data_IF_760229121292
#
_entry.id   IF_760229121292
#
_cell.length_a   1.000
_cell.length_b   1.000
_cell.length_c   1.000
_cell.angle_alpha   90.00
_cell.angle_beta   90.00
_cell.angle_gamma   90.00
#
_symmetry.space_group_name_H-M   'P 1'
#
loop_
_entity.id
_entity.type
_entity.pdbx_description
1 polymer ?
#
# COMPACT_ATOMS: atom_id res chain seq x y z
N UNK A 1 -4.37 -0.29 -20.83
CA UNK A 1 -3.84 -0.13 -19.26
C UNK A 1 -2.98 -1.38 -19.35
N UNK A 2 -1.16 -0.91 -19.10
CA UNK A 2 -0.27 -1.95 -19.04
C UNK A 2 -0.17 -2.72 -17.40
N UNK A 3 -0.89 -2.21 -16.56
CA UNK A 3 -0.55 -2.56 -15.09
C UNK A 3 -2.32 -3.77 -14.88
N UNK A 4 -1.35 -4.57 -14.49
CA UNK A 4 -2.50 -6.31 -14.61
C UNK A 4 -2.97 -5.81 -12.70
N UNK A 5 -1.93 -5.55 -12.11
CA UNK A 5 -2.21 -6.07 -10.35
C UNK A 5 -1.32 -5.01 -9.77
N UNK A 6 -2.05 -4.19 -8.43
CA UNK A 6 -1.17 -3.20 -8.02
C UNK A 6 -1.78 -3.07 -6.92
N UNK A 7 -1.30 -3.88 -5.60
CA UNK A 7 -2.17 -4.04 -4.72
C UNK A 7 -1.25 -3.95 -3.15
N UNK A 8 -1.40 -3.40 -1.55
CA UNK A 8 -0.23 -3.97 -1.09
C UNK A 8 1.09 -4.24 -1.14
N UNK A 9 1.89 -3.23 -1.64
CA UNK A 9 3.19 -2.92 -1.73
C UNK A 9 3.71 -3.89 -2.95
N UNK A 10 2.95 -4.88 -3.67
CA UNK A 10 3.41 -5.32 -5.02
C UNK A 10 2.32 -4.75 -5.88
N UNK A 11 3.00 -4.78 -7.45
CA UNK A 11 2.61 -4.44 -8.79
C UNK A 11 2.53 -5.75 -9.74
N UNK A 12 2.10 -5.81 -10.83
CA UNK A 12 2.39 -6.67 -12.08
C UNK A 12 1.47 -5.78 -13.02
N UNK A 13 2.67 -5.58 -14.31
CA UNK A 13 2.51 -4.96 -15.39
C UNK A 13 2.84 -5.30 -16.64
N UNK A 14 2.12 -5.56 -17.99
CA UNK A 14 2.89 -5.57 -18.97
C UNK A 14 3.64 -4.44 -19.93
N UNK A 15 5.05 -5.34 -20.47
CA UNK A 15 5.86 -4.41 -21.26
C UNK A 15 5.69 -5.01 -22.78
N UNK A 16 5.83 -4.10 -23.22
CA UNK A 16 6.08 -4.49 -25.05
C UNK A 16 7.78 -5.34 -24.70
N UNK A 17 7.71 -6.38 -25.65
CA UNK A 17 9.15 -6.72 -25.48
C UNK A 17 9.30 -7.05 -26.98
N UNK A 18 10.82 -6.39 -27.32
CA UNK A 18 12.03 -6.43 -27.60
C UNK A 18 13.39 -6.62 -27.80
N UNK A 19 14.31 -6.95 -27.87
CA UNK A 19 15.78 -7.46 -27.11
C UNK A 19 15.91 -5.58 -26.12
N UNK A 20 16.11 -5.02 -27.43
CA UNK A 20 16.25 -3.52 -26.39
C UNK A 20 15.49 -2.80 -24.82
N UNK A 21 14.47 -3.22 -25.26
CA UNK A 21 13.50 -3.05 -24.30
C UNK A 21 13.44 -3.72 -22.87
N UNK A 22 14.21 -5.19 -23.18
CA UNK A 22 14.65 -6.22 -22.26
C UNK A 22 15.74 -5.55 -21.72
N UNK A 23 16.81 -5.16 -22.15
CA UNK A 23 17.92 -4.51 -21.61
C UNK A 23 18.04 -3.47 -20.90
N UNK A 24 16.82 -2.65 -21.58
CA UNK A 24 17.06 -1.21 -20.65
C UNK A 24 15.95 -2.04 -19.57
N UNK A 25 15.42 -2.38 -19.20
CA UNK A 25 14.36 -3.26 -17.80
C UNK A 25 15.51 -4.15 -16.84
N UNK A 26 16.21 -4.68 -17.61
CA UNK A 26 17.01 -5.37 -17.23
C UNK A 26 18.22 -4.43 -16.44
N UNK A 27 18.64 -3.58 -16.92
CA UNK A 27 19.45 -2.58 -15.91
C UNK A 27 19.05 -1.61 -15.36
N UNK A 28 17.54 -1.06 -15.03
CA UNK A 28 16.50 -0.42 -14.59
C UNK A 28 16.10 -1.11 -12.93
N UNK A 29 16.36 -2.46 -13.43
CA UNK A 29 16.06 -3.17 -12.02
C UNK A 29 16.98 -3.65 -11.43
N UNK A 30 18.00 -3.29 -11.90
CA UNK A 30 19.52 -3.65 -11.10
C UNK A 30 19.44 -2.32 -10.67
N UNK A 31 19.81 -0.99 -11.07
CA UNK A 31 19.91 -0.12 -10.52
C UNK A 31 18.51 0.60 -9.40
N UNK A 32 17.58 0.38 -9.66
CA UNK A 32 16.60 0.16 -8.41
C UNK A 32 17.32 -0.32 -7.26
N UNK A 33 16.98 -1.39 -7.40
CA UNK A 33 17.99 -2.84 -5.96
C UNK A 33 18.77 -2.06 -5.63
N UNK A 34 20.16 -1.64 -6.68
CA UNK A 34 21.23 -1.09 -5.60
C UNK A 34 21.16 0.14 -5.08
N UNK A 35 20.07 1.31 -5.41
CA UNK A 35 19.22 2.51 -4.99
C UNK A 35 19.07 2.28 -3.63
N UNK A 36 17.82 1.23 -3.80
CA UNK A 36 17.08 0.55 -2.47
C UNK A 36 18.21 0.43 -0.92
N UNK A 37 19.03 -0.62 -1.23
CA UNK A 37 19.94 -1.51 -0.44
C UNK A 37 21.01 -0.24 -0.05
N UNK A 38 21.61 0.66 -1.34
CA UNK A 38 22.25 2.02 -0.42
C UNK A 38 21.45 2.90 0.27
N UNK A 39 20.19 3.05 0.26
CA UNK A 39 20.11 3.86 0.81
C UNK A 39 19.32 3.42 2.26
N UNK A 40 19.09 2.16 2.28
CA UNK A 40 18.16 1.40 3.42
C UNK A 40 18.66 0.02 4.17
N UNK A 41 20.24 -0.11 3.40
CA UNK A 41 20.98 -1.45 4.11
C UNK A 41 20.15 -2.53 3.94
N UNK A 42 18.88 -2.82 2.96
CA UNK A 42 18.38 -3.91 3.20
C UNK A 42 17.70 -4.09 1.63
N UNK A 43 16.94 -5.35 1.57
CA UNK A 43 16.51 -5.60 -0.12
C UNK A 43 14.88 -5.12 0.20
N UNK A 44 14.73 -4.01 0.46
CA UNK A 44 12.95 -3.97 0.41
C UNK A 44 12.36 -4.39 -0.78
N UNK A 45 13.01 -4.50 -2.37
CA UNK A 45 12.21 -4.39 -3.11
C UNK A 45 12.84 -6.30 -4.01
N UNK A 46 11.35 -6.43 -4.47
CA UNK A 46 11.76 -7.77 -5.00
C UNK A 46 11.13 -7.45 -6.53
N UNK A 47 11.93 -7.49 -7.93
CA UNK A 47 11.81 -7.24 -9.15
C UNK A 47 12.15 -8.09 -9.41
N UNK A 48 10.65 -8.87 -10.32
CA UNK A 48 11.05 -9.43 -11.60
C UNK A 48 10.18 -9.68 -12.54
N UNK A 49 10.97 -10.17 -14.06
CA UNK A 49 10.61 -10.56 -14.74
C UNK A 49 10.05 -11.63 -15.89
N UNK A 50 9.61 -11.85 -16.72
CA UNK A 50 9.34 -13.33 -17.18
C UNK A 50 8.89 -12.78 -18.87
N UNK A 51 9.63 -13.05 -19.63
CA UNK A 51 9.15 -12.70 -21.31
C UNK A 51 8.56 -14.29 -21.33
N UNK A 52 7.30 -13.67 -22.34
CA UNK A 52 6.12 -14.51 -22.58
C UNK A 52 5.29 -14.37 -23.57
N UNK A 53 4.68 -15.02 -24.83
CA UNK A 53 4.34 -14.41 -26.05
C UNK A 53 3.06 -14.76 -25.79
N UNK A 54 2.30 -13.75 -26.51
CA UNK A 54 1.02 -13.54 -26.41
C UNK A 54 0.25 -14.17 -25.80
N UNK A 55 0.12 -15.54 -27.11
CA UNK A 55 -0.66 -16.57 -27.02
C UNK A 55 -0.31 -17.21 -25.98
N UNK A 56 0.60 -17.60 -24.95
CA UNK A 56 0.36 -17.88 -24.07
C UNK A 56 -0.36 -17.11 -22.17
N UNK A 57 0.33 -16.24 -22.75
CA UNK A 57 -0.92 -15.26 -22.06
C UNK A 57 -2.00 -14.93 -21.95
N UNK A 58 -2.35 -15.67 -22.91
CA UNK A 58 -4.36 -15.36 -23.50
C UNK A 58 -4.69 -17.02 -23.34
N UNK A 59 -4.01 -18.20 -23.64
CA UNK A 59 -4.13 -19.28 -23.19
C UNK A 59 -3.95 -19.80 -22.01
N UNK A 60 -2.82 -19.73 -21.29
CA UNK A 60 -2.05 -20.51 -20.26
C UNK A 60 -1.34 -19.60 -19.67
N UNK A 61 -2.22 -18.58 -18.40
CA UNK A 61 -0.78 -17.48 -17.87
C UNK A 61 -0.66 -18.03 -16.64
N UNK A 62 -0.96 -19.05 -16.49
CA UNK A 62 -0.76 -19.66 -14.92
C UNK A 62 0.72 -19.86 -14.66
N UNK A 63 1.17 -20.76 -15.85
CA UNK A 63 2.77 -20.76 -15.95
C UNK A 63 3.70 -19.61 -15.56
N UNK A 64 3.09 -19.07 -16.20
CA UNK A 64 4.04 -17.69 -16.95
C UNK A 64 4.09 -16.58 -14.84
N UNK A 65 2.71 -17.06 -14.49
CA UNK A 65 2.68 -16.00 -12.96
C UNK A 65 3.03 -17.33 -11.78
N UNK A 66 3.42 -18.63 -11.91
CA UNK A 66 4.02 -19.66 -11.33
C UNK A 66 5.52 -19.48 -10.75
N UNK A 67 5.65 -19.13 -12.74
CA UNK A 67 7.58 -18.97 -12.76
C UNK A 67 7.77 -17.54 -12.09
N UNK A 68 7.26 -16.32 -12.13
CA UNK A 68 7.35 -15.40 -11.55
C UNK A 68 7.41 -15.25 -9.97
N UNK A 69 6.46 -15.69 -9.56
CA UNK A 69 6.06 -16.24 -8.18
C UNK A 69 8.06 -17.19 -7.55
N UNK A 70 8.28 -18.16 -8.37
CA UNK A 70 9.11 -18.78 -7.75
C UNK A 70 10.36 -17.82 -8.04
N UNK A 71 10.69 -17.39 -9.04
CA UNK A 71 11.93 -16.45 -9.24
C UNK A 71 11.42 -15.30 -7.84
N UNK A 72 10.59 -14.73 -7.66
CA UNK A 72 10.58 -13.83 -6.16
C UNK A 72 11.21 -14.89 -4.85
N UNK A 73 10.32 -15.96 -5.13
CA UNK A 73 10.72 -16.44 -3.40
C UNK A 73 11.82 -16.93 -3.73
N UNK A 74 12.63 -17.17 -4.70
CA UNK A 74 14.04 -17.45 -4.55
C UNK A 74 14.71 -16.23 -4.25
N UNK A 75 14.82 -14.53 -4.70
CA UNK A 75 15.24 -13.99 -4.66
C UNK A 75 15.02 -13.77 -2.50
N UNK A 76 13.91 -13.30 -2.08
CA UNK A 76 13.28 -13.29 -1.05
C UNK A 76 13.94 -14.36 -0.27
N UNK A 77 14.96 -15.39 -0.79
CA UNK A 77 15.09 -15.85 0.38
C UNK A 77 16.84 -15.95 0.24
N UNK A 78 16.94 -15.47 -0.93
CA UNK A 78 18.71 -14.82 -1.13
C UNK A 78 18.75 -13.61 -1.08
N UNK A 79 18.43 -12.72 -0.61
CA UNK A 79 18.42 -11.65 -0.14
C UNK A 79 19.88 -10.43 -0.84
N UNK A 80 21.20 -11.28 -0.57
CA UNK A 80 22.38 -10.55 -0.66
C UNK A 80 23.32 -11.25 -1.64
N UNK A 81 22.56 -12.58 -2.17
CA UNK A 81 23.30 -12.72 -3.49
C UNK A 81 23.59 -12.12 -4.76
N UNK A 82 23.04 -10.94 -5.09
CA UNK A 82 23.42 -10.15 -5.85
C UNK A 82 24.13 -8.99 -5.65
N UNK A 83 24.49 -8.35 -4.44
CA UNK A 83 25.35 -7.76 -3.45
C UNK A 83 26.47 -8.67 -3.32
N UNK A 84 26.64 -9.83 -2.93
CA UNK A 84 27.42 -10.22 -2.64
C UNK A 84 28.46 -10.95 -4.00
N UNK A 85 27.67 -11.00 -4.99
CA UNK A 85 28.66 -10.98 -6.69
C UNK A 85 28.80 -9.64 -6.42
N UNK A 86 28.59 -8.40 -6.48
CA UNK A 86 29.02 -7.12 -7.38
C UNK A 86 29.73 -6.36 -6.18
N UNK A 87 29.59 -6.44 -4.92
CA UNK A 87 29.89 -4.91 -3.59
C UNK A 87 30.70 -6.27 -2.38
N UNK A 88 31.06 -7.21 -2.49
CA UNK A 88 31.58 -7.56 -1.59
C UNK A 88 32.29 -7.01 -0.24
N UNK A 89 33.00 -6.16 -1.47
CA UNK A 89 33.87 -5.66 -0.21
C UNK A 89 33.39 -4.28 0.75
N UNK A 90 32.46 -3.52 0.15
CA UNK A 90 31.50 -2.78 1.01
C UNK A 90 30.04 -3.33 1.76
N UNK A 91 29.79 -4.85 1.70
CA UNK A 91 28.84 -5.77 2.88
C UNK A 91 30.06 -6.04 3.72
N UNK A 92 31.20 -5.96 4.14
CA UNK A 92 32.25 -6.23 4.81
C UNK A 92 32.68 -4.91 5.89
N UNK A 93 32.49 -3.69 4.82
CA UNK A 93 32.84 -2.48 6.01
C UNK A 93 31.25 -1.91 6.67
N UNK A 94 32.00 -1.73 8.48
CA UNK A 94 31.24 -1.41 9.21
C UNK A 94 29.79 -0.05 8.51
N UNK A 95 28.82 -0.18 8.23
CA UNK A 95 28.00 0.49 7.94
C UNK A 95 28.51 2.07 8.81
N UNK A 96 28.31 2.86 8.56
CA UNK A 96 27.57 4.14 9.38
C UNK A 96 26.40 4.30 8.20
N UNK A 97 25.35 3.63 8.93
CA UNK A 97 23.99 3.59 8.47
C UNK A 97 23.70 4.72 7.80
N UNK A 98 23.97 5.49 6.83
CA UNK A 98 23.32 6.82 5.92
C UNK A 98 21.67 7.08 6.54
N UNK A 99 21.68 8.07 7.67
CA UNK A 99 20.34 8.55 8.69
C UNK A 99 19.69 8.97 6.87
N UNK A 100 18.47 8.12 6.62
CA UNK A 100 17.57 9.30 5.50
C UNK A 100 17.44 10.47 6.07
N UNK A 101 17.46 11.29 4.78
CA UNK A 101 17.00 12.19 5.15
C UNK A 101 15.53 12.59 5.55
N UNK A 102 14.97 11.49 5.52
CA UNK A 102 13.14 11.17 5.39
C UNK A 102 13.26 11.38 7.37
N UNK A 103 14.25 10.53 7.94
CA UNK A 103 14.05 10.13 9.57
C UNK A 103 14.44 11.63 10.33
N UNK A 104 15.05 12.76 9.86
CA UNK A 104 15.31 14.01 10.35
C UNK A 104 14.47 14.94 10.30
N UNK A 105 13.28 14.14 9.28
CA UNK A 105 12.08 15.65 9.06
C UNK A 105 11.40 14.69 9.72
N UNK A 106 10.78 13.71 10.36
CA UNK A 106 10.01 12.93 10.90
C UNK A 106 8.57 13.32 11.17
N UNK A 107 8.99 14.29 12.22
CA UNK A 107 8.34 15.24 12.94
C UNK A 107 7.16 15.99 12.22
N UNK A 108 7.98 16.95 11.34
CA UNK A 108 7.67 18.38 10.64
C UNK A 108 6.65 17.42 9.44
N UNK A 109 6.82 15.96 8.73
CA UNK A 109 6.39 15.57 7.85
C UNK A 109 5.49 15.29 8.68
N UNK A 110 4.94 14.45 9.64
CA UNK A 110 3.68 13.91 10.59
C UNK A 110 3.00 15.18 10.62
N UNK A 111 3.44 16.49 10.73
CA UNK A 111 2.42 17.45 10.54
C UNK A 111 1.54 18.09 9.46
N UNK A 112 2.62 17.51 8.47
CA UNK A 112 2.28 18.25 7.11
C UNK A 112 1.42 17.00 6.74
N UNK A 113 1.27 15.76 6.72
CA UNK A 113 0.69 14.84 6.24
C UNK A 113 -0.54 15.27 6.57
N UNK A 114 -1.11 15.77 7.86
CA UNK A 114 -2.37 16.06 8.13
C UNK A 114 -3.60 16.94 7.46
N UNK A 115 -2.13 17.82 7.06
CA UNK A 115 -2.76 19.09 6.36
C UNK A 115 -3.04 19.01 5.26
N UNK A 116 -2.36 17.75 4.24
CA UNK A 116 -1.65 17.87 2.78
C UNK A 116 -2.92 17.89 2.02
N UNK A 117 -3.23 18.30 0.73
CA UNK A 117 -4.11 17.72 0.05
C UNK A 117 -3.62 17.33 -1.28
N UNK A 118 -2.30 17.98 -1.70
CA UNK A 118 -1.58 17.51 -3.05
C UNK A 118 -0.13 16.93 -2.70
N UNK A 119 0.76 16.14 -3.77
CA UNK A 119 1.68 15.53 -3.38
C UNK A 119 2.42 16.31 -5.11
N UNK A 120 3.04 17.52 -4.99
CA UNK A 120 3.71 17.63 -5.88
C UNK A 120 4.71 16.90 -6.28
N UNK A 121 4.92 15.89 -7.57
CA UNK A 121 6.46 15.66 -7.68
C UNK A 121 6.96 16.11 -9.24
N UNK A 122 8.09 16.30 -9.07
CA UNK A 122 9.20 17.51 -9.90
C UNK A 122 10.53 17.68 -9.72
N UNK A 123 11.35 17.90 -11.19
CA UNK A 123 12.47 18.16 -10.61
C UNK A 123 13.46 19.17 -10.27
N UNK A 124 12.42 20.29 -9.68
CA UNK A 124 12.75 21.19 -8.86
C UNK A 124 12.15 21.57 -7.75
N UNK A 125 12.87 21.53 -6.33
CA UNK A 125 12.08 21.85 -5.04
C UNK A 125 11.66 23.00 -5.40
N UNK A 126 10.20 22.98 -4.94
CA UNK A 126 9.87 23.97 -4.50
C UNK A 126 10.02 24.46 -2.67
N UNK A 127 10.26 25.68 -2.75
CA UNK A 127 10.55 26.36 -1.58
C UNK A 127 9.18 27.31 -0.89
N UNK A 128 8.51 27.73 0.16
CA UNK A 128 8.29 28.23 0.53
C UNK A 128 7.57 28.39 2.24
N UNK A 129 7.37 28.77 3.23
CA UNK A 129 6.89 28.60 4.42
C UNK A 129 6.19 27.91 4.94
N UNK A 130 6.37 26.64 5.67
CA UNK A 130 5.24 25.73 6.25
C UNK A 130 5.48 24.42 4.70
N UNK A 131 6.39 24.74 3.69
CA UNK A 131 6.19 23.81 3.10
C UNK A 131 7.42 22.64 3.06
N UNK A 132 7.29 21.38 2.90
CA UNK A 132 8.20 20.57 3.20
C UNK A 132 8.41 19.90 1.56
N UNK A 133 9.41 19.80 1.32
CA UNK A 133 9.94 18.68 -0.03
C UNK A 133 10.81 18.12 0.42
N UNK A 134 11.05 17.13 0.06
CA UNK A 134 11.79 15.87 0.20
C UNK A 134 12.00 15.19 -1.17
N UNK A 135 13.39 14.67 -0.95
CA UNK A 135 13.47 14.25 -2.58
C UNK A 135 14.17 12.64 -1.49
N UNK A 136 13.68 11.80 -1.86
CA UNK A 136 13.68 10.49 -1.00
C UNK A 136 14.22 9.41 -2.03
N UNK A 137 15.39 10.14 -2.84
CA UNK A 137 16.59 9.04 -3.43
C UNK A 137 16.76 8.96 -4.49
N UNK A 138 16.28 9.78 -5.43
CA UNK A 138 17.07 10.37 -6.90
C UNK A 138 17.03 11.50 -7.24
N UNK A 139 18.72 12.15 -7.25
CA UNK A 139 19.05 13.63 -7.36
C UNK A 139 17.94 14.04 -8.38
N UNK A 140 17.45 15.37 -8.13
CA UNK A 140 17.00 15.81 -8.54
C UNK A 140 15.40 15.59 -8.76
N UNK A 141 14.83 14.85 -8.01
CA UNK A 141 13.55 14.27 -8.43
C UNK A 141 12.89 14.63 -6.74
N UNK A 142 12.35 15.27 -6.26
CA UNK A 142 11.58 16.29 -4.88
C UNK A 142 9.91 16.04 -5.17
N UNK A 143 9.39 15.71 -4.05
CA UNK A 143 8.03 15.62 -3.35
C UNK A 143 7.60 16.56 -2.57
N UNK A 144 7.12 17.51 -2.96
CA UNK A 144 6.34 18.85 -2.25
C UNK A 144 5.18 18.35 -1.55
N UNK A 145 4.66 18.43 -0.36
CA UNK A 145 2.86 18.48 0.07
C UNK A 145 2.82 19.80 0.22
N UNK A 146 1.68 19.85 -0.37
CA UNK A 146 1.20 21.32 -0.51
C UNK A 146 -0.46 20.94 0.35
N UNK A 147 -0.99 22.15 0.62
CA UNK A 147 -2.21 22.89 0.99
C UNK A 147 -3.05 23.06 -0.08
N UNK A 148 -4.13 23.41 0.12
CA UNK A 148 -4.78 23.96 -0.86
C UNK A 148 -4.22 25.73 -0.59
N UNK A 149 -4.37 26.17 0.31
CA UNK A 149 -3.50 27.47 -0.20
C UNK A 149 -1.97 27.69 -0.46
N UNK A 150 -1.47 26.49 -0.70
CA UNK A 150 0.22 26.60 -0.74
C UNK A 150 0.12 25.87 -2.67
N UNK A 151 -0.72 25.70 -3.22
CA UNK A 151 -0.96 25.28 -3.89
C UNK A 151 -0.69 26.43 -5.06
N UNK A 152 0.54 26.06 -5.91
CA UNK A 152 1.20 27.31 -6.72
C UNK A 152 0.15 27.36 -7.92
N UNK A 153 -0.14 28.97 -8.83
CA UNK A 153 -0.89 28.79 -10.14
C UNK A 153 -0.36 28.00 -11.45
N UNK A 154 0.83 27.95 -11.17
CA UNK A 154 1.81 27.79 -12.65
C UNK A 154 3.53 27.03 -11.97
N UNK A 155 4.36 26.08 -11.65
CA UNK A 155 5.59 25.92 -11.72
C UNK A 155 6.40 26.09 -12.94
N UNK A 156 7.73 26.02 -12.44
CA UNK A 156 8.77 26.74 -13.66
C UNK A 156 9.36 25.71 -14.64
N UNK A 157 8.38 23.80 -14.11
CA UNK A 157 8.97 23.18 -15.11
C UNK A 157 7.32 22.58 -15.38
N UNK A 158 6.65 22.34 -15.45
CA UNK A 158 5.36 22.57 -15.67
C UNK A 158 5.03 20.61 -16.66
N UNK A 159 6.10 21.02 -17.58
CA UNK A 159 6.44 19.57 -18.05
C UNK A 159 6.68 18.67 -17.43
N UNK A 160 7.39 18.42 -16.59
CA UNK A 160 8.38 17.48 -16.25
C UNK A 160 7.67 16.85 -14.45
N UNK A 161 6.58 18.29 -14.08
CA UNK A 161 5.96 18.08 -12.87
C UNK A 161 4.51 17.20 -13.15
N UNK A 162 4.29 16.49 -12.02
CA UNK A 162 2.93 15.61 -11.99
C UNK A 162 2.47 16.22 -10.23
N UNK A 163 1.07 16.63 -10.71
CA UNK A 163 0.37 16.80 -9.37
C UNK A 163 -0.28 15.34 -9.04
N UNK A 164 -0.23 14.77 -7.65
CA UNK A 164 -0.95 13.95 -7.23
C UNK A 164 -1.89 14.51 -6.09
N UNK A 165 -3.71 14.44 -6.55
CA UNK A 165 -4.57 14.89 -5.56
C UNK A 165 -5.38 13.78 -5.14
N UNK A 166 -5.17 13.51 -3.84
CA UNK A 166 -6.14 12.25 -3.39
C UNK A 166 -6.87 12.93 -2.76
N UNK A 167 -8.18 11.53 -3.24
CA UNK A 167 -9.55 11.02 -2.37
C UNK A 167 -10.44 12.14 -3.28
N UNK A 168 -10.33 13.81 -3.57
CA UNK A 168 -11.50 14.11 -4.42
C UNK A 168 -10.73 15.46 -5.81
N UNK A 169 -11.52 15.22 -6.49
CA UNK A 169 -11.27 16.17 -7.36
C UNK A 169 -10.80 17.44 -7.18
N UNK A 170 -10.14 18.04 -7.50
CA UNK A 170 -9.16 19.48 -7.36
C UNK A 170 -10.85 20.78 -7.84
N UNK A 171 -11.57 21.38 -6.45
CA UNK A 171 -12.28 22.56 -6.89
C UNK A 171 -11.59 23.99 -7.92
N UNK A 172 -10.44 23.87 -7.97
CA UNK A 172 -10.27 24.70 -9.27
C UNK A 172 -9.53 24.10 -10.35
N UNK A 173 -9.21 25.01 -11.20
CA UNK A 173 -8.31 24.71 -12.56
C UNK A 173 -7.39 24.57 -12.36
N UNK A 174 -6.91 23.12 -12.57
CA UNK A 174 -5.16 22.67 -12.54
C UNK A 174 -4.49 22.91 -14.00
N UNK A 175 -3.49 23.94 -14.09
CA UNK A 175 -3.29 23.63 -15.68
C UNK A 175 -2.14 22.94 -16.14
N UNK A 176 -1.93 21.82 -15.12
CA UNK A 176 -0.30 21.41 -15.01
C UNK A 176 -0.67 19.62 -14.91
N UNK A 177 -0.08 18.75 -15.44
CA UNK A 177 -0.68 17.39 -15.63
C UNK A 177 -0.61 17.01 -13.83
N UNK A 178 -1.93 16.27 -14.02
CA UNK A 178 -2.07 15.63 -12.45
C UNK A 178 -2.76 14.95 -12.55
N UNK A 179 -2.67 13.66 -11.08
CA UNK A 179 -3.68 12.38 -11.39
C UNK A 179 -4.12 12.46 -9.98
N UNK A 180 -5.28 12.11 -9.90
CA UNK A 180 -6.45 11.66 -8.84
C UNK A 180 -6.02 9.56 -7.64
N UNK A 181 -5.74 10.33 -6.93
CA UNK A 181 -5.40 8.62 -6.54
C UNK A 181 -6.08 8.57 -4.98
N UNK A 182 -6.74 7.28 -4.40
CA UNK A 182 -6.86 7.45 -3.43
C UNK A 182 -6.39 6.56 -2.24
N UNK A 183 -6.79 7.30 -1.26
CA UNK A 183 -5.94 6.37 0.07
C UNK A 183 -6.88 6.72 1.09
N UNK A 184 -7.17 5.50 1.83
CA UNK A 184 -8.02 5.63 3.04
C UNK A 184 -7.46 5.98 3.92
N UNK A 185 -8.08 6.97 4.88
CA UNK A 185 -7.86 7.48 5.94
C UNK A 185 -6.91 9.04 6.00
N UNK A 186 -6.36 8.87 4.60
CA UNK A 186 -5.86 10.78 4.66
C UNK A 186 -6.82 11.65 4.62
N UNK A 187 -6.61 12.06 5.47
CA UNK A 187 -7.65 13.72 5.17
C UNK A 187 -7.15 14.10 7.04
N UNK A 188 -7.80 15.12 7.31
CA UNK A 188 -7.92 16.40 8.33
C UNK A 188 -7.77 15.87 9.67
N UNK A 189 -7.83 14.77 10.15
CA UNK A 189 -7.56 14.30 11.54
C UNK A 189 -6.69 13.62 11.84
N UNK A 190 -5.51 14.14 12.73
CA UNK A 190 -4.13 14.06 13.29
C UNK A 190 -4.70 13.46 15.00
N UNK A 191 -5.46 12.96 14.95
CA UNK A 191 -5.39 12.71 16.93
C UNK A 191 -4.36 11.95 16.91
N UNK A 192 -4.06 12.15 18.44
CA UNK A 192 -3.18 11.29 19.07
C UNK A 192 -4.01 9.63 19.50
N UNK A 193 -2.84 9.37 20.13
CA UNK A 193 -4.03 7.97 20.72
C UNK A 193 -4.30 7.88 21.69
N UNK A 194 -4.30 8.67 22.58
CA UNK A 194 -5.10 9.83 24.08
C UNK A 194 -6.36 9.95 23.30
N UNK A 195 -6.23 11.05 22.24
CA UNK A 195 -7.36 11.51 22.17
C UNK A 195 -8.67 11.02 21.20
N UNK A 196 -7.97 9.78 20.89
CA UNK A 196 -9.20 8.30 20.76
C UNK A 196 -10.20 7.92 21.56
N UNK A 197 -9.50 7.53 22.89
CA UNK A 197 -10.45 6.76 24.23
C UNK A 197 -10.96 8.17 23.98
N UNK A 198 -12.29 7.20 24.04
CA UNK A 198 -13.46 7.60 24.59
C UNK A 198 -14.30 7.48 25.68
N UNK A 199 -14.24 8.04 26.76
CA UNK A 199 -14.19 8.14 28.32
C UNK A 199 -15.79 7.82 28.68
N UNK A 200 -16.54 7.61 27.49
CA UNK A 200 -18.09 7.65 27.58
C UNK A 200 -18.29 5.88 27.73
N UNK A 201 -17.36 4.84 27.47
CA UNK A 201 -17.78 3.52 26.78
C UNK A 201 -17.05 2.63 27.81
N UNK A 202 -17.15 2.49 28.83
CA UNK A 202 -16.59 1.65 29.90
C UNK A 202 -14.97 1.91 30.20
N UNK A 203 -14.28 0.45 30.05
CA UNK A 203 -12.92 0.52 29.80
C UNK A 203 -12.15 1.39 28.80
N UNK A 204 -11.54 2.57 29.20
CA UNK A 204 -10.58 3.09 28.26
C UNK A 204 -9.29 2.90 27.69
N UNK A 205 -9.55 1.77 26.32
CA UNK A 205 -8.70 0.91 26.12
C UNK A 205 -8.54 0.89 24.75
N UNK A 206 -7.32 0.97 23.73
CA UNK A 206 -7.02 0.97 22.26
C UNK A 206 -7.41 -0.34 22.14
N UNK A 207 -8.36 -0.29 20.69
CA UNK A 207 -8.46 -1.32 19.99
C UNK A 207 -6.95 -1.35 18.93
N UNK A 208 -6.33 -2.29 18.20
CA UNK A 208 -5.38 -2.39 17.21
C UNK A 208 -6.21 -3.51 16.65
N UNK A 209 -6.17 -3.26 15.44
CA UNK A 209 -6.67 -3.94 14.08
C UNK A 209 -6.74 -4.42 13.10
N UNK A 210 -6.12 -6.00 13.01
CA UNK A 210 -5.55 -5.76 11.75
C UNK A 210 -6.38 -6.83 10.84
N UNK A 211 -6.64 -6.71 9.10
CA UNK A 211 -7.46 -7.78 8.46
C UNK A 211 -7.00 -7.81 7.26
N UNK A 212 -6.86 -9.49 6.94
CA UNK A 212 -6.60 -10.12 5.70
C UNK A 212 -7.41 -10.49 4.58
N UNK A 213 -7.66 -9.92 3.36
CA UNK A 213 -8.34 -11.39 2.66
C UNK A 213 -7.77 -12.38 2.36
N UNK A 214 -9.09 -13.03 2.79
CA UNK A 214 -8.60 -14.88 3.08
C UNK A 214 -8.33 -15.58 1.55
N UNK A 215 -7.82 -16.40 1.54
CA UNK A 215 -8.30 -17.21 -0.14
C UNK A 215 -8.05 -16.16 -1.45
N UNK A 216 -7.13 -15.51 -1.28
CA UNK A 216 -7.20 -14.32 -2.42
C UNK A 216 -6.44 -15.22 -3.48
N UNK A 217 -5.17 -15.98 -2.87
CA UNK A 217 -3.93 -16.09 -3.24
C UNK A 217 -5.00 -17.95 -4.30
N UNK A 218 -5.53 -18.47 -3.66
CA UNK A 218 -6.23 -19.64 -4.44
C UNK A 218 -6.92 -19.13 -5.27
N UNK A 219 -7.81 -18.15 -5.00
CA UNK A 219 -9.08 -17.82 -5.83
C UNK A 219 -8.04 -16.91 -7.17
N UNK A 220 -7.17 -16.41 -7.41
CA UNK A 220 -6.50 -16.13 -8.34
C UNK A 220 -5.84 -17.21 -9.02
N UNK A 221 -5.19 -18.53 -8.41
CA UNK A 221 -4.92 -19.56 -8.60
C UNK A 221 -6.18 -20.37 -9.66
N UNK A 222 -7.14 -20.55 -8.74
CA UNK A 222 -8.41 -21.13 -9.53
C UNK A 222 -8.97 -20.26 -11.06
N UNK A 223 -8.55 -18.96 -10.97
CA UNK A 223 -9.40 -18.07 -12.21
C UNK A 223 -8.20 -18.38 -12.84
N UNK A 224 -7.00 -18.71 -12.79
CA UNK A 224 -5.71 -18.96 -13.57
C UNK A 224 -6.18 -20.76 -14.34
N UNK A 225 -6.83 -21.78 -13.41
CA UNK A 225 -7.08 -22.87 -13.98
C UNK A 225 -7.93 -23.43 -14.83
N UNK A 226 -9.05 -22.24 -14.43
CA UNK A 226 -10.20 -22.05 -15.53
C UNK A 226 -10.24 -21.34 -16.67
N UNK A 227 -9.28 -20.94 -17.20
CA UNK A 227 -8.21 -20.16 -18.18
C UNK A 227 -8.89 -18.80 -18.42
N UNK A 228 -9.54 -17.80 -17.34
CA UNK A 228 -10.22 -16.47 -17.07
C UNK A 228 -9.08 -15.76 -17.89
N UNK A 229 -9.56 -14.67 -18.50
CA UNK A 229 -8.74 -13.58 -19.40
C UNK A 229 -8.25 -13.16 -18.29
N UNK A 230 -7.38 -11.98 -19.00
CA UNK A 230 -6.03 -11.25 -17.93
C UNK A 230 -6.96 -10.37 -17.17
N UNK A 231 -8.11 -9.60 -18.48
CA UNK A 231 -8.60 -8.83 -17.95
C UNK A 231 -9.52 -9.28 -16.73
N UNK A 232 -9.90 -10.18 -16.59
CA UNK A 232 -10.72 -10.35 -15.06
C UNK A 232 -9.86 -10.44 -14.16
N UNK A 233 -8.87 -10.64 -13.79
CA UNK A 233 -7.83 -9.85 -12.80
C UNK A 233 -7.36 -8.77 -12.14
N UNK A 234 -7.60 -8.12 -13.63
CA UNK A 234 -7.28 -6.67 -13.91
C UNK A 234 -8.45 -6.32 -12.90
N UNK A 235 -9.42 -6.18 -13.22
CA UNK A 235 -10.68 -5.86 -12.39
C UNK A 235 -11.28 -6.58 -10.80
N UNK A 236 -10.32 -7.75 -10.65
CA UNK A 236 -10.55 -7.59 -9.62
C UNK A 236 -9.97 -7.09 -8.29
N UNK A 237 -8.45 -7.03 -8.97
CA UNK A 237 -7.50 -6.13 -8.28
C UNK A 237 -7.97 -4.93 -8.29
N UNK A 238 -8.44 -4.16 -9.25
CA UNK A 238 -9.19 -3.15 -9.51
C UNK A 238 -10.31 -3.01 -8.59
N UNK A 239 -11.31 -3.68 -8.16
CA UNK A 239 -12.11 -3.75 -6.92
C UNK A 239 -11.75 -3.82 -5.60
N UNK A 240 -10.56 -4.48 -5.20
CA UNK A 240 -10.50 -4.68 -3.79
C UNK A 240 -9.77 -3.52 -3.69
N UNK A 241 -8.58 -2.46 -4.54
CA UNK A 241 -8.41 -1.44 -4.43
C UNK A 241 -9.12 -0.58 -4.11
N UNK A 242 -10.34 0.03 -5.49
CA UNK A 242 -11.29 0.42 -4.97
C UNK A 242 -12.03 0.41 -3.63
N UNK A 243 -12.27 -0.83 -3.11
CA UNK A 243 -13.20 -0.58 -1.67
C UNK A 243 -11.71 -0.29 -0.24
N UNK A 244 -10.77 -0.94 -0.64
CA UNK A 244 -10.07 -0.85 0.68
C UNK A 244 -9.12 0.77 0.50
N UNK A 245 -9.52 1.60 -0.50
CA UNK A 245 -8.87 2.95 -0.68
C UNK A 245 -10.04 3.88 -1.00
N UNK A 246 -10.99 3.49 -1.89
CA UNK A 246 -12.20 4.30 -1.71
C UNK A 246 -13.71 4.03 -1.28
N UNK A 247 -13.65 3.41 -1.08
CA UNK A 247 -14.93 3.27 -0.01
C UNK A 247 -14.69 2.51 1.38
N UNK A 248 -13.87 2.36 1.73
CA UNK A 248 -13.41 2.57 3.55
C UNK A 248 -12.85 3.89 3.38
N UNK A 249 -12.79 4.69 3.05
CA UNK A 249 -12.37 6.27 3.02
C UNK A 249 -13.41 7.00 3.57
N UNK A 250 -14.59 6.52 2.63
CA UNK A 250 -15.48 7.28 2.35
C UNK A 250 -16.63 7.13 3.73
N UNK A 251 -16.46 5.59 4.43
CA UNK A 251 -17.11 5.29 5.45
C UNK A 251 -16.61 5.76 6.76
N UNK A 252 -15.12 5.80 6.74
CA UNK A 252 -14.10 6.75 8.31
C UNK A 252 -14.51 7.50 7.78
N UNK A 253 -14.35 9.00 6.93
CA UNK A 253 -14.70 9.74 6.88
C UNK A 253 -15.94 10.42 7.71
N UNK A 254 -16.65 9.63 7.74
CA UNK A 254 -18.57 9.95 7.45
C UNK A 254 -18.36 9.44 9.10
N UNK A 255 -18.06 8.06 9.64
CA UNK A 255 -18.45 7.43 11.17
C UNK A 255 -17.84 7.27 11.59
N UNK A 256 -16.00 7.93 11.01
CA UNK A 256 -15.05 7.39 11.95
C UNK A 256 -14.19 8.08 12.43
N UNK A 257 -14.31 9.94 11.51
CA UNK A 257 -12.98 10.24 11.63
C UNK A 257 -12.30 10.57 12.96
N UNK A 258 -13.25 10.56 14.02
CA UNK A 258 -12.76 11.57 15.16
C UNK A 258 -12.66 10.05 16.54
N UNK A 259 -12.80 8.86 15.94
CA UNK A 259 -12.53 7.53 16.66
C UNK A 259 -11.32 6.69 16.27
N UNK A 260 -10.87 6.69 15.12
CA UNK A 260 -10.12 5.43 14.60
C UNK A 260 -9.33 6.53 13.70
N UNK A 261 -7.99 5.93 13.41
CA UNK A 261 -6.71 6.11 12.30
C UNK A 261 -7.16 4.77 11.69
N UNK A 262 -7.25 4.87 10.42
CA UNK A 262 -6.07 4.00 9.33
C UNK A 262 -4.73 4.43 9.12
N UNK A 263 -4.21 3.43 9.82
CA UNK A 263 -2.62 3.27 9.64
C UNK A 263 -2.17 2.91 8.30
N UNK A 264 -2.77 2.23 7.84
CA UNK A 264 -2.41 1.51 6.30
C UNK A 264 -3.79 1.01 5.66
N UNK A 265 -3.91 0.96 4.77
CA UNK A 265 -4.72 0.41 3.81
C UNK A 265 -4.83 0.20 2.68
N UNK A 266 -4.69 -1.07 1.98
CA UNK A 266 -3.86 -1.14 0.69
C UNK A 266 -4.28 -3.07 -0.13
N UNK A 267 -4.36 -2.85 -1.12
CA UNK A 267 -5.34 -4.30 -1.92
C UNK A 267 -5.65 -5.43 -1.06
N UNK A 268 -5.18 -5.84 -0.06
CA UNK A 268 -5.74 -7.01 0.77
C UNK A 268 -5.51 -6.84 2.35
N UNK A 269 -4.88 -5.81 2.95
CA UNK A 269 -4.05 -5.70 4.26
C UNK A 269 -4.56 -4.43 4.59
N UNK A 270 -5.49 -4.45 5.57
CA UNK A 270 -5.62 -3.13 6.70
C UNK A 270 -5.30 -3.16 7.90
N UNK A 271 -4.61 -2.10 8.20
CA UNK A 271 -4.04 -1.70 9.65
C UNK A 271 -4.71 -0.75 10.35
N UNK A 272 -5.76 -0.44 11.61
CA UNK A 272 -6.60 0.41 11.87
C UNK A 272 -6.46 0.23 13.79
N UNK A 273 -6.13 1.75 13.95
CA UNK A 273 -6.35 1.80 15.74
C UNK A 273 -7.21 3.16 15.87
N UNK A 274 -7.70 2.52 17.05
CA UNK A 274 -8.98 3.93 18.09
C UNK A 274 -9.02 3.21 18.62
N UNK A 275 -10.31 3.82 19.59
CA UNK A 275 -11.56 3.62 20.78
C UNK A 275 -11.85 2.01 20.22
N UNK A 276 -11.49 1.07 21.09
CA UNK A 276 -11.76 -0.34 20.91
C UNK A 276 -12.93 -0.45 20.40
N UNK A 277 -14.23 0.26 21.24
CA UNK A 277 -15.59 0.53 20.49
C UNK A 277 -15.50 0.05 19.38
N UNK A 278 -15.15 1.49 18.87
CA UNK A 278 -15.85 2.18 17.61
C UNK A 278 -14.32 1.45 16.61
N UNK A 279 -13.42 0.58 16.54
CA UNK A 279 -12.77 -0.47 16.10
C UNK A 279 -13.40 -1.67 15.47
N UNK A 280 -13.79 -2.24 16.85
CA UNK A 280 -15.31 -3.06 16.70
C UNK A 280 -16.18 -2.61 16.43
N UNK A 281 -16.58 -1.68 15.77
CA UNK A 281 -18.16 -1.27 14.81
C UNK A 281 -18.14 -1.23 13.62
N UNK A 282 -16.32 -0.29 13.23
CA UNK A 282 -15.83 -0.47 11.80
C UNK A 282 -15.76 -1.53 11.70
N UNK A 283 -15.07 -2.59 12.54
CA UNK A 283 -14.94 -3.94 11.68
C UNK A 283 -15.52 -4.53 11.36
N UNK A 284 -16.97 -4.51 11.98
CA UNK A 284 -18.24 -5.05 11.56
C UNK A 284 -18.66 -4.63 10.34
N UNK A 285 -18.61 -3.12 10.28
CA UNK A 285 -19.17 -2.31 8.97
C UNK A 285 -18.17 -2.77 7.71
N UNK A 286 -17.15 -2.99 8.04
CA UNK A 286 -15.87 -3.01 6.55
C UNK A 286 -16.27 -4.64 6.40
N UNK A 287 -16.57 -5.91 7.77
CA UNK A 287 -16.98 -7.38 7.01
C UNK A 287 -18.24 -7.29 6.10
N UNK A 288 -19.41 -6.90 6.87
CA UNK A 288 -20.81 -6.44 5.75
C UNK A 288 -20.17 -6.12 4.73
N UNK A 289 -19.39 -5.06 4.36
CA UNK A 289 -19.82 -4.31 2.90
C UNK A 289 -18.78 -5.02 2.30
N UNK A 290 -17.54 -6.13 3.03
CA UNK A 290 -17.17 -6.69 1.60
C UNK A 290 -17.49 -7.97 1.60
N UNK A 291 -18.81 -8.63 2.45
CA UNK A 291 -19.25 -9.73 2.03
C UNK A 291 -20.69 -9.33 1.05
N UNK A 292 -21.44 -8.02 1.08
CA UNK A 292 -22.02 -7.44 -0.06
C UNK A 292 -21.25 -6.91 -1.32
N UNK A 293 -19.95 -6.43 -1.16
CA UNK A 293 -19.37 -6.08 -2.28
C UNK A 293 -18.91 -7.45 -3.24
N UNK A 294 -18.35 -8.72 -2.18
CA UNK A 294 -18.37 -9.56 -2.48
C UNK A 294 -18.50 -11.30 -2.68
N UNK A 295 -19.94 -10.86 -2.87
CA UNK A 295 -20.89 -11.91 -2.76
C UNK A 295 -20.65 -13.13 -3.23
N UNK A 296 -20.09 -12.86 -4.57
CA UNK A 296 -19.99 -13.82 -5.45
C UNK A 296 -18.75 -14.47 -5.89
N UNK A 297 -17.77 -14.12 -4.88
CA UNK A 297 -16.45 -14.11 -4.87
C UNK A 297 -15.89 -15.15 -3.52
N UNK A 298 -15.26 -16.60 -3.96
CA UNK A 298 -14.80 -16.98 -2.79
C UNK A 298 -13.36 -16.12 -1.93
N UNK A 299 -13.63 -15.13 -1.69
CA UNK A 299 -13.39 -14.68 -0.61
C UNK A 299 -13.84 -13.91 0.69
N UNK A 300 -12.96 -13.98 1.72
CA UNK A 300 -13.36 -13.04 3.11
C UNK A 300 -12.79 -12.42 3.76
N UNK A 301 -12.69 -11.79 4.85
CA UNK A 301 -11.86 -11.16 5.71
C UNK A 301 -11.69 -11.92 6.80
N UNK A 302 -10.37 -11.85 7.39
CA UNK A 302 -9.70 -12.18 8.91
C UNK A 302 -9.68 -11.42 8.89
N UNK A 303 -10.04 -11.24 10.54
CA UNK A 303 -9.52 -9.96 11.36
C UNK A 303 -9.13 -10.71 12.92
N UNK A 304 -8.17 -10.00 13.17
CA UNK A 304 -7.51 -9.84 14.29
C UNK A 304 -7.71 -8.69 15.63
N UNK A 305 -8.32 -8.39 16.21
CA UNK A 305 -8.03 -7.25 17.43
C UNK A 305 -7.23 -7.23 18.70
N UNK A 306 -6.28 -6.59 19.22
CA UNK A 306 -5.89 -6.32 20.77
C UNK A 306 -6.46 -5.21 20.86
N UNK A 307 -6.45 -5.49 22.37
CA UNK A 307 -7.45 -4.68 23.56
C UNK A 307 -6.04 -4.02 24.42
N UNK A 308 -5.05 -2.63 24.25
CA UNK A 308 -4.18 -2.47 25.30
C UNK A 308 -4.65 -0.66 25.27
N UNK A 309 -3.37 -0.46 26.52
CA UNK A 309 -3.61 1.07 26.72
C UNK A 309 -2.64 1.59 25.36
N UNK A 310 -3.34 2.82 25.71
CA UNK A 310 -3.03 3.60 24.93
C UNK A 310 -1.43 4.18 24.37
N UNK A 311 -0.36 4.17 25.95
CA UNK A 311 0.82 3.72 25.65
C UNK A 311 1.39 2.42 25.48
N UNK A 312 0.82 1.60 25.28
CA UNK A 312 1.38 0.77 24.71
C UNK A 312 2.01 0.18 23.52
N UNK A 313 3.32 -0.12 23.50
CA UNK A 313 3.60 -0.12 21.98
C UNK A 313 3.30 -0.62 20.93
N UNK A 314 3.02 0.30 19.97
CA UNK A 314 2.12 -0.37 18.78
C UNK A 314 2.54 -1.48 18.49
N UNK A 315 3.71 -1.43 17.41
CA UNK A 315 4.68 -2.79 17.03
C UNK A 315 3.75 -4.31 17.81
N UNK A 316 4.13 -4.27 18.81
CA UNK A 316 3.87 -5.19 20.02
C UNK A 316 2.07 -5.23 19.77
N UNK A 317 1.36 -3.98 19.93
CA UNK A 317 0.09 -4.48 19.19
C UNK A 317 -0.26 -4.84 18.30
N UNK A 318 0.21 -4.82 17.25
CA UNK A 318 -0.31 -4.93 16.04
C UNK A 318 0.27 -6.51 15.78
N UNK A 319 1.65 -6.91 16.91
CA UNK A 319 2.24 -8.57 16.31
C UNK A 319 0.99 -9.37 17.09
N UNK A 320 0.25 -8.62 17.73
CA UNK A 320 -1.00 -9.55 18.86
C UNK A 320 -1.79 -9.24 18.10
N UNK A 321 -2.49 -8.71 17.67
CA UNK A 321 -3.37 -8.52 16.39
C UNK A 321 -3.26 -9.10 15.06
N UNK A 322 -2.25 -9.18 14.58
CA UNK A 322 -1.66 -10.54 13.28
C UNK A 322 -1.63 -12.19 14.11
N UNK A 323 -1.07 -12.10 15.17
CA UNK A 323 -1.55 -14.11 16.05
C UNK A 323 -3.22 -13.77 15.99
N UNK A 324 -3.86 -13.00 16.25
CA UNK A 324 -5.44 -12.97 16.42
C UNK A 324 -5.68 -13.31 15.35
N UNK A 325 -5.52 -12.68 14.13
CA UNK A 325 -6.23 -12.76 12.70
C UNK A 325 -5.61 -14.08 12.09
N UNK A 326 -4.30 -14.78 12.54
CA UNK A 326 -4.02 -15.83 12.68
C UNK A 326 -4.51 -16.85 12.87
N UNK A 327 -5.07 -16.93 14.22
CA UNK A 327 -6.15 -17.96 14.46
C UNK A 327 -7.18 -17.59 14.19
N UNK A 328 -7.74 -16.30 13.75
CA UNK A 328 -9.62 -16.39 12.99
C UNK A 328 -9.40 -17.26 11.66
N UNK A 329 -8.19 -16.79 11.07
CA UNK A 329 -8.08 -17.57 9.80
C UNK A 329 -8.12 -19.14 9.78
N UNK A 330 -7.97 -19.50 11.25
CA UNK A 330 -8.25 -21.45 11.71
C UNK A 330 -9.82 -21.51 11.46
N UNK A 331 -10.80 -20.73 11.61
CA UNK A 331 -12.01 -20.66 12.20
C UNK A 331 -12.74 -20.34 10.75
N UNK A 332 -12.87 -21.52 9.82
CA UNK A 332 -13.79 -21.35 9.01
C UNK A 332 -15.70 -21.49 9.04
N UNK A 333 -16.23 -21.09 8.12
CA UNK A 333 -18.08 -21.50 8.35
C UNK A 333 -18.27 -21.88 6.62
N UNK A 334 -19.41 -22.10 6.40
CA UNK A 334 -20.01 -22.12 5.38
C UNK A 334 -21.55 -20.99 5.28
N UNK A 335 -20.88 -20.46 4.38
CA UNK A 335 -22.37 -19.63 4.75
C UNK A 335 -23.75 -19.74 3.60
N UNK A 336 -24.73 -18.84 4.07
CA UNK A 336 -25.79 -19.13 2.93
C UNK A 336 -26.01 -19.89 1.73
N UNK A 337 -25.16 -19.46 1.13
CA UNK A 337 -24.91 -19.69 -0.23
C UNK A 337 -24.02 -20.71 -0.59
N UNK A 338 -23.18 -21.31 0.19
CA UNK A 338 -22.52 -22.39 0.42
C UNK A 338 -20.82 -21.75 0.71
N UNK A 339 -20.61 -20.90 0.53
CA UNK A 339 -19.22 -20.56 0.49
C UNK A 339 -18.60 -20.55 1.58
N UNK A 340 -17.04 -20.88 1.63
CA UNK A 340 -16.50 -21.11 2.57
C UNK A 340 -16.01 -19.86 3.20
N UNK A 341 -16.42 -19.56 4.72
CA UNK A 341 -15.96 -18.08 5.00
C UNK A 341 -15.17 -18.26 6.07
N UNK A 342 -14.05 -17.30 6.78
CA UNK A 342 -13.31 -17.29 7.69
C UNK A 342 -13.67 -16.03 8.60
N UNK A 343 -13.60 -16.11 9.79
CA UNK A 343 -13.73 -15.15 11.05
C UNK A 343 -12.88 -14.07 11.20
#
# INVERSE_FOLDING_TARGET
QSVLYSTGGAFSMLLPYNQESEQKLVALIADIKAKVYRTHQEQLVLLNYVVADRSDLESEPYPIFAKLQEQRNRDKYSPLYASIQNEYEHLLQPGTTPKSPIINQMDKLGAALGQMKYVLVSSQKVTGDKLISIEPGEPGIYYSLLTEENLPNSFADEANSTLIIYNEKPNKIIKYPWRLEYMAGFGESFLSFEDLLDNRLGVRRMGVLRMDVDNLGKTLRKAYEQKLPLASFAHKSRQLDKFFKQRLHQIWLRDYIDSVIIIYSGGDDLFIVGSWVNVLKFAKTINQLFVETFSEDQISLSAGISLVESKFPIIRAAESAANEESVAKQFGYVDTKGISRFK
#
